data_IF_105021916758
#
_entry.id   IF_105021916758
#
_cell.length_a   1.000
_cell.length_b   1.000
_cell.length_c   1.000
_cell.angle_alpha   90.00
_cell.angle_beta   90.00
_cell.angle_gamma   90.00
#
_symmetry.space_group_name_H-M   'P 1'
#
loop_
_entity.id
_entity.type
_entity.pdbx_description
1 polymer ?
#
# COMPACT_ATOMS: atom_id res chain seq x y z
N UNK A 1 -17.72 -20.26 15.72
CA UNK A 1 -19.02 -19.86 16.09
C UNK A 1 -18.92 -18.38 16.24
N UNK A 2 -17.69 -17.39 15.69
CA UNK A 2 -18.08 -15.67 15.41
C UNK A 2 -18.60 -15.40 14.49
N UNK A 3 -18.99 -16.46 13.23
CA UNK A 3 -19.47 -15.86 12.10
C UNK A 3 -20.86 -16.42 12.74
N UNK A 4 -21.60 -17.25 12.83
CA UNK A 4 -22.70 -16.94 13.21
C UNK A 4 -23.37 -16.14 14.70
N UNK A 5 -22.28 -15.38 15.19
CA UNK A 5 -22.72 -14.35 16.23
C UNK A 5 -22.91 -13.34 15.86
N UNK A 6 -22.12 -13.04 14.62
CA UNK A 6 -22.09 -11.97 13.92
C UNK A 6 -23.63 -11.29 12.61
N UNK A 7 -23.83 -9.80 13.96
CA UNK A 7 -25.03 -8.86 13.52
C UNK A 7 -24.52 -7.92 12.59
N UNK A 8 -24.55 -8.06 11.03
CA UNK A 8 -24.39 -7.15 10.15
C UNK A 8 -25.01 -5.77 10.40
N UNK A 9 -24.53 -4.63 10.82
CA UNK A 9 -24.67 -2.92 11.30
C UNK A 9 -24.67 -2.39 9.51
N UNK A 10 -25.83 -1.50 9.51
CA UNK A 10 -25.55 -1.06 8.38
C UNK A 10 -25.68 0.48 8.95
N UNK A 11 -25.07 1.65 7.95
CA UNK A 11 -24.59 2.83 8.15
C UNK A 11 -25.22 3.92 7.19
N UNK A 12 -25.76 4.84 7.04
CA UNK A 12 -25.63 5.99 5.68
C UNK A 12 -25.16 7.19 5.64
N UNK A 13 -24.39 6.95 4.78
CA UNK A 13 -23.56 8.39 4.80
C UNK A 13 -24.04 9.15 3.27
N UNK A 14 -24.13 10.31 3.46
CA UNK A 14 -24.15 11.66 2.77
C UNK A 14 -22.95 12.30 2.21
N UNK A 15 -23.12 12.25 1.20
CA UNK A 15 -22.38 13.49 -0.13
C UNK A 15 -22.80 14.28 -1.19
N UNK A 16 -22.63 15.22 -0.90
CA UNK A 16 -22.95 16.34 -2.09
C UNK A 16 -22.20 16.75 -2.99
N UNK A 17 -22.86 16.75 -4.53
CA UNK A 17 -21.39 17.48 -5.24
C UNK A 17 -21.70 18.96 -5.22
N UNK A 18 -21.01 19.76 -4.96
CA UNK A 18 -21.31 21.13 -5.05
C UNK A 18 -20.55 21.90 -6.64
N UNK A 19 -21.01 22.74 -7.32
CA UNK A 19 -20.82 23.61 -8.44
C UNK A 19 -20.41 24.41 -8.38
N UNK A 20 -18.68 24.82 -8.11
CA UNK A 20 -18.58 25.82 -7.74
C UNK A 20 -17.86 26.75 -8.85
N UNK A 21 -18.50 28.23 -8.75
CA UNK A 21 -18.48 28.99 -10.23
C UNK A 21 -17.12 29.41 -9.71
N UNK A 22 -15.75 29.13 -10.61
CA UNK A 22 -14.39 29.46 -10.83
C UNK A 22 -14.16 31.12 -11.86
N UNK A 23 -13.01 31.57 -11.34
CA UNK A 23 -12.61 32.97 -11.84
C UNK A 23 -12.71 33.39 -13.21
N UNK A 24 -12.70 32.15 -13.63
CA UNK A 24 -13.05 32.77 -15.65
C UNK A 24 -14.47 31.73 -16.36
N UNK A 25 -15.20 31.54 -14.85
CA UNK A 25 -16.66 31.22 -15.69
C UNK A 25 -16.82 29.70 -15.47
N UNK A 26 -15.72 29.04 -15.44
CA UNK A 26 -15.85 27.45 -15.82
C UNK A 26 -16.58 27.06 -14.05
N UNK A 27 -17.16 26.01 -14.05
CA UNK A 27 -17.89 25.45 -13.21
C UNK A 27 -16.83 24.25 -12.89
N UNK A 28 -16.05 24.59 -11.58
CA UNK A 28 -15.70 22.98 -10.35
C UNK A 28 -16.44 22.09 -9.67
N UNK A 29 -16.42 21.04 -9.70
CA UNK A 29 -16.92 19.77 -9.22
C UNK A 29 -16.58 20.13 -7.74
N UNK A 30 -17.09 19.93 -6.33
CA UNK A 30 -16.38 19.75 -5.22
C UNK A 30 -16.95 18.82 -4.36
N UNK A 31 -16.36 17.70 -4.49
CA UNK A 31 -17.16 16.90 -3.60
C UNK A 31 -17.01 16.96 -2.11
N UNK A 32 -18.00 17.23 -0.94
CA UNK A 32 -18.06 17.16 0.32
C UNK A 32 -18.52 15.67 1.00
N UNK A 33 -18.52 15.46 1.91
CA UNK A 33 -18.79 14.36 2.83
C UNK A 33 -19.19 14.88 3.94
N UNK A 34 -20.37 13.94 4.72
CA UNK A 34 -20.56 14.54 5.95
C UNK A 34 -19.93 13.64 6.96
N UNK A 35 -19.43 14.14 8.08
CA UNK A 35 -18.55 13.65 8.69
C UNK A 35 -18.97 12.58 9.98
N UNK A 36 -20.45 12.81 10.08
CA UNK A 36 -21.27 12.06 10.94
C UNK A 36 -22.01 10.26 9.40
N UNK A 37 -22.68 9.67 10.06
CA UNK A 37 -23.25 8.82 9.91
C UNK A 37 -24.54 8.36 10.27
N UNK A 38 -25.58 8.03 9.13
CA UNK A 38 -26.79 7.81 10.09
C UNK A 38 -27.15 6.39 10.30
N UNK A 39 -27.76 6.06 11.34
CA UNK A 39 -28.52 4.42 11.57
C UNK A 39 -29.36 3.90 10.70
N UNK A 40 -30.29 4.94 10.32
CA UNK A 40 -31.73 4.36 9.33
C UNK A 40 -31.50 5.91 8.17
N UNK A 41 -32.27 4.97 7.27
CA UNK A 41 -32.35 5.72 6.10
C UNK A 41 -33.67 6.91 6.21
N UNK A 42 -34.67 7.35 7.10
CA UNK A 42 -35.52 8.02 7.85
C UNK A 42 -34.69 9.28 8.12
N UNK A 43 -33.82 9.14 9.09
CA UNK A 43 -33.21 10.19 9.41
C UNK A 43 -31.84 10.67 8.49
N UNK A 44 -31.09 9.88 7.24
CA UNK A 44 -30.43 10.24 6.75
C UNK A 44 -31.37 11.60 5.80
N UNK A 45 -32.58 10.87 4.99
CA UNK A 45 -34.04 11.56 4.61
C UNK A 45 -34.38 12.85 4.99
N UNK A 46 -34.42 13.05 6.26
CA UNK A 46 -34.95 13.87 6.74
C UNK A 46 -33.64 14.89 7.11
N UNK A 47 -32.60 14.67 7.10
CA UNK A 47 -31.22 15.33 6.80
C UNK A 47 -31.23 15.86 5.23
N UNK A 48 -31.29 15.54 4.03
CA UNK A 48 -31.32 15.83 3.16
C UNK A 48 -32.67 16.64 2.68
N UNK A 49 -33.87 16.51 3.38
CA UNK A 49 -35.11 17.55 3.16
C UNK A 49 -34.39 18.97 3.76
N UNK A 50 -33.48 19.03 4.71
CA UNK A 50 -33.29 20.39 5.34
C UNK A 50 -32.11 21.22 4.58
N UNK A 51 -31.26 20.14 3.81
CA UNK A 51 -29.92 20.24 3.09
C UNK A 51 -31.04 20.86 1.64
N UNK A 52 -32.07 20.91 1.25
CA UNK A 52 -32.37 21.24 -0.35
C UNK A 52 -32.99 22.80 -0.23
N UNK A 53 -32.90 23.37 0.84
CA UNK A 53 -32.94 24.82 0.83
C UNK A 53 -31.53 25.80 1.26
N UNK A 54 -30.41 24.88 2.02
CA UNK A 54 -29.77 25.71 2.89
C UNK A 54 -28.83 26.36 1.71
N UNK A 55 -28.09 27.53 2.54
CA UNK A 55 -26.84 28.16 1.68
C UNK A 55 -26.19 27.13 2.76
N UNK A 56 -25.05 26.78 1.25
CA UNK A 56 -23.42 26.20 2.06
C UNK A 56 -22.06 27.28 1.80
N UNK A 57 -22.08 27.27 3.14
CA UNK A 57 -20.46 28.28 3.11
C UNK A 57 -19.82 27.70 3.23
N UNK A 58 -17.98 27.92 2.59
CA UNK A 58 -16.95 27.38 2.80
C UNK A 58 -16.55 27.76 3.97
N UNK A 59 -15.78 27.25 5.07
CA UNK A 59 -16.20 28.46 6.63
C UNK A 59 -14.26 28.35 6.83
N UNK A 60 -13.61 27.05 6.31
CA UNK A 60 -11.81 26.90 6.29
C UNK A 60 -11.28 26.27 5.83
N UNK A 61 -10.10 26.47 5.30
CA UNK A 61 -9.58 25.87 4.10
C UNK A 61 -8.65 25.74 4.47
N UNK A 62 -8.35 24.31 5.10
CA UNK A 62 -6.69 23.66 5.70
C UNK A 62 -6.17 22.85 4.86
N UNK A 63 -4.66 23.56 4.43
CA UNK A 63 -3.68 22.67 3.78
C UNK A 63 -2.96 22.08 5.13
N UNK A 64 -2.83 20.79 5.38
CA UNK A 64 -1.93 20.10 6.03
C UNK A 64 -0.73 19.64 5.23
N UNK A 65 0.56 19.27 5.73
CA UNK A 65 1.43 18.20 4.99
C UNK A 65 1.10 17.16 5.05
N UNK A 66 0.94 15.96 4.32
CA UNK A 66 1.34 14.54 4.28
C UNK A 66 2.27 13.85 4.11
N UNK A 67 2.68 12.67 5.09
CA UNK A 67 3.58 12.02 4.37
C UNK A 67 2.86 10.63 4.20
N UNK A 68 3.76 9.80 3.50
CA UNK A 68 3.59 8.60 2.89
C UNK A 68 4.31 7.77 3.44
N UNK A 69 4.35 7.00 4.39
CA UNK A 69 5.72 6.32 4.84
C UNK A 69 5.36 4.49 3.41
N UNK A 70 6.11 4.73 3.31
CA UNK A 70 6.61 3.42 2.38
C UNK A 70 5.80 1.81 3.13
N UNK A 71 5.82 1.07 2.36
CA UNK A 71 5.13 -0.29 2.97
C UNK A 71 5.99 -1.44 3.26
N UNK A 72 6.19 -2.19 4.29
CA UNK A 72 7.37 -2.92 4.65
C UNK A 72 7.66 -4.07 3.42
N UNK A 73 8.55 -4.98 3.67
CA UNK A 73 9.22 -5.68 2.59
C UNK A 73 8.24 -6.80 2.42
N UNK A 74 7.87 -7.84 1.17
CA UNK A 74 7.08 -8.60 1.04
C UNK A 74 7.10 -9.69 2.05
N UNK A 75 6.18 -10.43 2.40
CA UNK A 75 5.71 -11.75 2.80
C UNK A 75 5.39 -12.41 1.97
N UNK A 76 5.16 -13.64 1.87
CA UNK A 76 4.28 -14.65 1.00
C UNK A 76 3.03 -14.23 0.85
N UNK A 77 2.19 -13.97 1.86
CA UNK A 77 1.07 -13.42 1.59
C UNK A 77 0.63 -11.71 1.12
N UNK A 78 1.88 -10.73 1.20
CA UNK A 78 1.52 -9.38 0.86
C UNK A 78 2.17 -9.63 -0.83
N UNK A 79 2.96 -10.18 -1.09
CA UNK A 79 3.99 -10.97 -2.39
C UNK A 79 2.75 -11.02 -3.54
N UNK A 80 1.82 -12.51 -2.93
CA UNK A 80 0.26 -12.86 -3.64
C UNK A 80 -0.36 -11.96 -4.08
N UNK A 81 -1.20 -10.62 -3.03
CA UNK A 81 -1.93 -9.87 -3.44
C UNK A 81 -1.53 -8.93 -4.51
N UNK A 82 -0.09 -8.40 -3.98
CA UNK A 82 0.29 -7.33 -4.74
C UNK A 82 0.49 -7.90 -6.44
N UNK A 83 1.30 -9.52 -6.50
CA UNK A 83 1.15 -9.98 -8.17
C UNK A 83 0.02 -9.71 -8.45
N UNK A 84 -1.24 -10.30 -7.97
CA UNK A 84 -2.60 -10.73 -8.75
C UNK A 84 -3.01 -9.01 -9.09
N UNK A 85 -2.91 -7.85 -8.09
CA UNK A 85 -3.38 -6.62 -8.51
C UNK A 85 -2.85 -5.90 -9.14
N UNK A 86 -1.63 -5.87 -9.60
CA UNK A 86 -0.45 -5.69 -10.22
C UNK A 86 -0.06 -6.06 -11.88
N UNK A 87 0.06 -7.35 -11.04
CA UNK A 87 1.01 -8.78 -12.43
C UNK A 87 -0.67 -8.97 -13.03
N UNK A 88 -1.52 -9.34 -12.86
CA UNK A 88 -2.90 -10.25 -13.09
C UNK A 88 -2.63 -11.44 -12.41
N UNK A 89 -1.26 -12.32 -12.05
CA UNK A 89 -1.27 -13.54 -11.48
C UNK A 89 -1.95 -13.55 -10.62
N UNK A 90 -2.16 -15.38 -10.76
CA UNK A 90 -2.47 -15.88 -9.89
C UNK A 90 -2.11 -16.39 -8.34
N UNK A 91 -2.10 -16.98 -7.03
CA UNK A 91 -1.47 -16.68 -6.59
C UNK A 91 -0.90 -18.29 -6.66
N UNK A 92 -1.45 -19.14 -7.32
CA UNK A 92 -0.13 -20.71 -7.41
C UNK A 92 0.45 -19.90 -8.81
N UNK A 93 0.10 -19.34 -9.65
CA UNK A 93 1.66 -18.63 -10.42
C UNK A 93 2.30 -18.16 -9.89
N UNK A 94 2.11 -17.24 -8.79
CA UNK A 94 2.82 -16.60 -7.90
C UNK A 94 3.97 -17.11 -7.59
N UNK A 95 3.38 -18.47 -6.97
CA UNK A 95 4.26 -19.00 -6.37
C UNK A 95 5.45 -20.05 -6.75
N UNK A 96 4.66 -20.65 -7.75
CA UNK A 96 5.62 -20.99 -9.26
C UNK A 96 6.53 -20.30 -9.57
N UNK A 97 6.66 -19.11 -9.92
CA UNK A 97 7.30 -18.24 -10.28
C UNK A 97 8.59 -17.67 -9.44
N UNK A 98 7.98 -17.54 -7.88
CA UNK A 98 8.69 -17.44 -6.80
C UNK A 98 9.62 -18.37 -6.37
N UNK A 99 8.93 -19.73 -6.84
CA UNK A 99 10.11 -20.41 -6.39
C UNK A 99 11.36 -20.73 -7.20
N UNK A 100 10.73 -20.34 -8.64
CA UNK A 100 12.23 -20.62 -9.67
C UNK A 100 13.30 -19.23 -9.66
N UNK A 101 12.53 -18.37 -8.90
CA UNK A 101 13.57 -17.47 -8.46
C UNK A 101 14.06 -17.58 -7.18
N UNK A 102 13.89 -17.82 -6.57
CA UNK A 102 14.48 -18.59 -5.44
C UNK A 102 15.83 -19.67 -5.56
N UNK A 103 14.82 -20.79 -6.92
CA UNK A 103 16.23 -21.69 -7.33
C UNK A 103 17.32 -21.55 -8.06
N UNK A 104 17.02 -20.33 -8.37
CA UNK A 104 17.63 -19.40 -9.45
C UNK A 104 18.79 -18.34 -8.45
N UNK A 105 18.48 -18.20 -7.50
CA UNK A 105 19.33 -17.70 -6.53
C UNK A 105 19.24 -16.62 -6.02
N UNK A 106 17.97 -15.68 -7.17
CA UNK A 106 17.24 -14.29 -7.52
C UNK A 106 17.25 -13.27 -6.26
N UNK A 107 16.57 -14.50 -5.10
CA UNK A 107 15.24 -14.07 -4.28
C UNK A 107 15.90 -14.93 -2.74
N UNK A 108 15.53 -14.09 -1.82
CA UNK A 108 14.90 -14.71 -0.43
C UNK A 108 14.09 -16.06 -0.66
N UNK A 109 14.12 -16.77 0.67
CA UNK A 109 13.04 -18.14 0.29
C UNK A 109 11.68 -17.12 0.69
N UNK A 110 10.60 -17.54 -0.33
CA UNK A 110 9.54 -17.17 -0.62
C UNK A 110 8.30 -17.84 -0.10
N UNK A 111 8.28 -18.20 1.21
CA UNK A 111 7.69 -18.70 2.30
C UNK A 111 7.87 -18.56 3.73
N UNK A 112 7.58 -17.06 3.97
CA UNK A 112 7.74 -16.46 4.77
C UNK A 112 6.74 -15.23 4.96
N UNK A 113 6.65 -15.15 6.60
CA UNK A 113 5.58 -14.36 7.17
C UNK A 113 6.16 -13.34 7.92
N UNK A 114 7.87 -12.94 7.55
CA UNK A 114 8.79 -12.36 8.50
C UNK A 114 8.61 -10.32 7.06
N UNK A 115 8.59 -9.97 7.66
CA UNK A 115 9.30 -8.65 7.52
C UNK A 115 10.54 -8.47 7.26
N UNK A 116 11.46 -8.94 8.08
CA UNK A 116 12.64 -8.21 8.79
C UNK A 116 13.46 -8.42 7.60
N UNK A 117 14.89 -7.97 7.69
CA UNK A 117 15.73 -7.52 6.62
C UNK A 117 17.11 -7.57 7.48
N UNK A 118 17.61 -8.62 7.02
CA UNK A 118 19.38 -8.32 7.91
C UNK A 118 20.01 -7.69 7.90
N UNK A 119 20.96 -7.26 8.25
CA UNK A 119 21.83 -5.84 8.40
C UNK A 119 22.74 -5.99 7.49
N UNK A 120 22.79 -7.24 6.65
CA UNK A 120 23.20 -7.06 5.20
C UNK A 120 22.63 -6.32 3.83
N UNK A 121 21.34 -6.54 4.18
CA UNK A 121 20.34 -6.26 3.28
C UNK A 121 19.97 -5.02 3.42
N UNK A 122 20.08 -4.28 4.61
CA UNK A 122 19.83 -3.34 4.95
C UNK A 122 21.12 -2.21 4.49
N UNK A 123 22.47 -2.54 4.78
CA UNK A 123 23.50 -1.47 4.55
C UNK A 123 23.55 -1.71 3.16
N UNK A 124 23.33 -2.90 1.93
CA UNK A 124 23.30 -3.18 0.73
C UNK A 124 21.92 -2.38 -0.08
N UNK A 125 20.78 -2.14 0.33
CA UNK A 125 19.65 -1.39 0.02
C UNK A 125 19.85 0.21 0.36
N UNK A 126 20.98 0.63 1.09
CA UNK A 126 21.42 1.57 1.83
C UNK A 126 22.27 2.08 0.43
N UNK A 127 23.33 1.55 0.44
CA UNK A 127 24.19 1.61 -0.76
C UNK A 127 23.55 1.91 -2.33
N UNK A 128 22.91 0.64 -2.40
CA UNK A 128 21.90 1.06 -4.02
C UNK A 128 20.68 2.13 -4.11
N UNK A 129 20.08 2.72 -3.15
CA UNK A 129 19.40 3.73 -2.87
C UNK A 129 20.61 4.96 -3.46
N UNK A 130 21.59 5.17 -2.24
CA UNK A 130 22.55 6.03 -2.85
C UNK A 130 22.69 6.34 -4.31
N UNK A 131 23.17 5.24 -4.63
CA UNK A 131 24.21 5.23 -6.38
C UNK A 131 22.94 5.50 -7.15
N UNK A 132 21.77 5.01 -7.25
CA UNK A 132 20.80 5.25 -8.07
C UNK A 132 20.04 6.56 -7.83
N UNK A 133 19.55 6.97 -6.45
CA UNK A 133 18.87 8.57 -6.59
C UNK A 133 19.40 9.62 -5.77
N UNK A 134 20.41 9.11 -4.63
CA UNK A 134 20.96 10.03 -4.00
C UNK A 134 20.94 9.88 -2.43
N UNK A 135 21.97 9.80 -1.73
CA UNK A 135 21.87 9.83 0.06
C UNK A 135 20.34 10.27 0.35
N UNK A 136 19.72 11.59 0.39
CA UNK A 136 18.39 12.13 0.61
C UNK A 136 17.35 11.26 0.80
N UNK A 137 17.61 10.36 -0.41
CA UNK A 137 16.37 9.20 0.03
C UNK A 137 16.18 8.36 0.60
N UNK A 138 17.47 7.98 1.41
CA UNK A 138 17.39 7.15 2.21
C UNK A 138 17.43 7.21 3.03
N UNK A 139 16.30 6.64 3.85
CA UNK A 139 15.72 5.91 5.04
C UNK A 139 16.04 4.93 5.60
N UNK A 140 16.47 4.52 6.48
CA UNK A 140 16.55 2.53 6.59
C UNK A 140 15.66 2.34 7.91
N UNK A 141 14.95 1.58 7.97
CA UNK A 141 14.19 1.15 8.84
C UNK A 141 14.07 -0.23 8.83
N UNK A 142 13.99 -0.83 9.91
CA UNK A 142 13.59 -2.33 10.62
C UNK A 142 12.23 -2.79 10.81
N UNK A 143 11.71 -3.19 10.26
CA UNK A 143 10.49 -3.65 10.41
C UNK A 143 10.59 -4.92 11.28
N UNK A 144 9.49 -4.86 12.27
CA UNK A 144 9.41 -6.15 13.13
C UNK A 144 8.05 -6.90 12.68
N UNK A 145 8.15 -8.01 12.81
CA UNK A 145 6.73 -8.82 12.58
C UNK A 145 6.26 -8.88 14.14
N UNK A 146 4.80 -8.43 14.08
CA UNK A 146 3.93 -8.48 14.45
C UNK A 146 3.45 -9.86 15.02
N UNK A 147 3.24 -11.08 14.35
CA UNK A 147 3.16 -12.70 15.21
C UNK A 147 3.40 -13.04 15.96
N UNK A 148 3.03 -13.42 17.52
CA UNK A 148 3.32 -14.02 18.37
C UNK A 148 3.74 -15.60 17.74
N UNK A 149 4.93 -16.03 17.43
CA UNK A 149 5.30 -17.15 16.92
C UNK A 149 6.24 -16.97 15.79
N UNK A 150 6.30 -16.01 15.30
CA UNK A 150 7.63 -15.79 13.50
C UNK A 150 8.48 -15.93 14.24
N UNK A 151 9.50 -17.12 13.72
CA UNK A 151 10.28 -17.40 13.81
C UNK A 151 11.78 -16.03 13.30
N UNK A 152 11.51 -15.58 14.51
CA UNK A 152 12.68 -14.64 14.10
C UNK A 152 13.96 -14.36 13.16
N UNK A 153 14.08 -16.39 13.24
CA UNK A 153 15.42 -16.22 12.17
C UNK A 153 15.11 -16.54 10.71
N UNK A 154 13.78 -15.64 10.20
CA UNK A 154 13.33 -15.47 8.87
C UNK A 154 13.35 -13.84 8.17
N UNK A 155 14.20 -13.99 7.00
CA UNK A 155 13.62 -12.65 6.32
C UNK A 155 12.48 -12.74 5.57
N UNK A 156 12.23 -11.15 4.92
CA UNK A 156 11.33 -10.94 3.90
C UNK A 156 12.03 -11.45 3.05
N UNK A 157 10.87 -11.71 1.67
CA UNK A 157 11.46 -11.62 -0.04
C UNK A 157 11.67 -10.53 -0.38
N UNK A 158 13.11 -10.85 -0.45
CA UNK A 158 13.80 -9.84 -1.37
C UNK A 158 14.89 -10.12 -2.57
N UNK A 159 15.45 -9.25 -3.12
CA UNK A 159 16.36 -9.71 -4.11
C UNK A 159 17.78 -9.83 -3.53
N UNK A 160 18.35 -11.04 -3.52
CA UNK A 160 19.78 -11.56 -2.94
C UNK A 160 20.76 -10.48 -3.29
N UNK A 161 20.50 -9.62 -3.91
CA UNK A 161 21.96 -8.79 -4.58
C UNK A 161 20.79 -7.36 -5.05
N UNK A 162 21.17 -6.35 -4.02
CA UNK A 162 20.00 -5.26 -4.41
C UNK A 162 20.42 -4.49 -5.63
N UNK A 163 21.73 -4.72 -5.82
CA UNK A 163 22.50 -3.90 -6.95
C UNK A 163 21.87 -4.47 -8.30
N UNK A 164 21.03 -5.80 -8.69
CA UNK A 164 20.38 -6.27 -9.70
C UNK A 164 19.69 -5.43 -9.80
N UNK A 165 19.00 -4.63 -10.58
CA UNK A 165 18.08 -4.10 -10.73
C UNK A 165 16.89 -4.98 -12.05
N UNK A 166 17.18 -5.96 -12.29
CA UNK A 166 16.71 -6.51 -13.24
C UNK A 166 17.13 -8.14 -13.50
N UNK A 167 17.11 -8.89 -13.96
CA UNK A 167 17.33 -10.32 -13.70
C UNK A 167 17.76 -10.57 -15.66
N UNK A 168 18.23 -12.27 -15.65
CA UNK A 168 17.73 -12.57 -17.01
C UNK A 168 16.67 -13.84 -16.66
N UNK A 169 15.78 -13.98 -17.43
CA UNK A 169 14.63 -14.75 -17.20
C UNK A 169 13.40 -14.97 -17.98
N UNK A 170 11.86 -15.34 -18.00
CA UNK A 170 11.14 -15.36 -18.56
C UNK A 170 10.11 -14.36 -18.20
N UNK A 171 9.31 -13.33 -18.92
CA UNK A 171 8.76 -12.13 -18.61
C UNK A 171 8.08 -12.17 -17.33
N UNK A 172 7.73 -13.31 -17.05
CA UNK A 172 6.93 -13.44 -15.66
C UNK A 172 7.94 -13.57 -14.46
N UNK A 173 8.90 -14.36 -14.80
CA UNK A 173 10.22 -14.05 -13.74
C UNK A 173 10.80 -12.97 -13.86
N UNK A 174 10.91 -12.34 -14.41
CA UNK A 174 11.40 -10.78 -14.93
C UNK A 174 10.61 -9.38 -14.02
N UNK A 175 8.77 -9.82 -14.27
CA UNK A 175 8.01 -9.01 -14.24
C UNK A 175 7.76 -9.22 -12.14
N UNK A 176 7.81 -10.15 -11.56
CA UNK A 176 7.62 -10.86 -10.69
C UNK A 176 8.70 -9.79 -9.96
N UNK A 177 10.40 -10.42 -9.97
CA UNK A 177 11.47 -9.80 -9.64
C UNK A 177 11.61 -8.19 -9.18
N UNK A 178 11.31 -7.60 -10.50
CA UNK A 178 10.59 -6.02 -10.46
C UNK A 178 9.90 -5.87 -9.38
N UNK A 179 8.84 -6.24 -9.23
CA UNK A 179 7.67 -6.16 -7.93
C UNK A 179 8.78 -6.10 -6.73
N UNK A 180 9.74 -7.23 -6.35
CA UNK A 180 10.02 -7.31 -5.30
C UNK A 180 11.25 -6.90 -4.93
N UNK A 181 11.83 -6.29 -5.82
CA UNK A 181 13.06 -5.35 -5.87
C UNK A 181 12.65 -4.14 -6.19
N UNK A 182 11.66 -3.81 -6.62
CA UNK A 182 10.82 -1.87 -6.22
C UNK A 182 10.40 -1.89 -4.94
N UNK A 183 9.88 -3.15 -4.16
CA UNK A 183 9.03 -2.99 -3.08
C UNK A 183 10.04 -2.94 -1.93
N UNK A 184 11.58 -3.62 -2.20
CA UNK A 184 12.17 -3.52 -0.99
C UNK A 184 13.11 -2.40 -0.67
N UNK A 185 13.69 -1.94 -2.13
CA UNK A 185 14.50 -0.59 -2.28
C UNK A 185 13.34 0.73 -1.44
N UNK A 186 11.89 0.47 -2.12
CA UNK A 186 11.07 1.60 -1.55
C UNK A 186 10.84 1.26 -0.17
N UNK A 187 11.04 0.40 0.58
CA UNK A 187 10.97 0.24 1.82
C UNK A 187 12.25 0.90 2.63
N UNK A 188 13.10 1.00 1.53
CA UNK A 188 14.24 1.94 2.87
C UNK A 188 14.27 3.01 2.12
N UNK A 189 13.49 3.70 1.41
CA UNK A 189 12.93 5.37 1.11
C UNK A 189 12.78 6.02 2.16
N UNK A 190 12.69 6.99 1.58
CA UNK A 190 12.23 8.24 2.95
C UNK A 190 10.75 8.38 2.40
N UNK A 191 10.42 8.74 3.29
CA UNK A 191 8.46 9.11 3.41
C UNK A 191 8.40 9.94 1.74
N UNK A 192 7.26 9.96 1.19
CA UNK A 192 7.17 10.90 0.30
C UNK A 192 6.14 11.67 0.79
N UNK A 193 6.32 13.02 0.60
CA UNK A 193 5.73 14.55 0.86
C UNK A 193 4.70 15.09 -0.30
#
# INVERSE_FOLDING_TARGET
REVNAFVSESWYKVTAIFEVPGENGEKSEVKAELGSRFKTKEEARAFLEVCKDAKFKITDVVTKPSKKSPAPPFTTSTLQQEAARKLGFSVSQTMVVAQRLYESGQITYMRTDSVNLSDLALATSRQAITDLMGEKYVKTRQFATKSKGAQEAHEAIRPTYMTNETIHGTAQEQKLYDLIWKRTIASQMADAE
#
